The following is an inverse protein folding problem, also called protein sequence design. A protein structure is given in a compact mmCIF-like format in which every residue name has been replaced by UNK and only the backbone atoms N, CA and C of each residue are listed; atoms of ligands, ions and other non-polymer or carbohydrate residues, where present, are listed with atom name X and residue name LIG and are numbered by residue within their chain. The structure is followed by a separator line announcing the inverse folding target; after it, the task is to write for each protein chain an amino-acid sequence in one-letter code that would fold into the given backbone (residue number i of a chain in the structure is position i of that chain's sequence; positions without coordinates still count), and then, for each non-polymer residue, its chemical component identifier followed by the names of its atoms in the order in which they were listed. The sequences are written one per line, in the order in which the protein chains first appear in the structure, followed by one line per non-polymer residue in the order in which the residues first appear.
data_IF_389573890149
#
_entry.id   IF_389573890149
#
_cell.length_a   1.000
_cell.length_b   1.000
_cell.length_c   1.000
_cell.angle_alpha   90.00
_cell.angle_beta   90.00
_cell.angle_gamma   90.00
#
_symmetry.space_group_name_H-M   'P 1'
#
loop_
_entity.id
_entity.type
_entity.pdbx_description
1 polymer ?
#
# COMPACT_ATOMS: atom_id res chain seq x y z
N UNK A 1 43.95 25.59 -5.02
CA UNK A 1 43.00 24.31 -5.49
C UNK A 1 42.97 22.88 -4.63
N UNK A 2 43.95 22.57 -4.44
CA UNK A 2 44.62 21.59 -4.34
C UNK A 2 43.43 20.99 -2.48
N UNK A 3 43.92 22.12 -1.82
CA UNK A 3 43.22 21.89 -0.32
C UNK A 3 41.43 21.94 -0.11
N UNK A 4 41.15 22.61 -1.09
CA UNK A 4 39.31 22.65 -1.20
C UNK A 4 39.05 21.39 -1.81
N UNK A 5 40.16 20.71 -2.44
CA UNK A 5 39.29 19.18 -3.20
C UNK A 5 39.96 18.08 -2.08
N UNK A 6 40.78 18.04 -1.50
CA UNK A 6 40.97 17.59 -0.03
C UNK A 6 39.75 17.95 0.58
N UNK A 7 39.66 18.52 0.59
CA UNK A 7 38.68 18.81 2.26
C UNK A 7 37.01 18.30 1.51
N UNK A 8 36.72 18.53 0.74
CA UNK A 8 35.66 17.90 -0.25
C UNK A 8 35.54 16.37 -0.52
N UNK A 9 36.59 15.91 -0.66
CA UNK A 9 36.91 14.18 -0.57
C UNK A 9 36.71 13.51 0.39
N UNK A 10 37.28 14.76 1.74
CA UNK A 10 37.13 13.63 2.93
C UNK A 10 36.12 13.97 3.64
N UNK A 11 34.93 15.06 3.35
CA UNK A 11 33.65 15.21 3.39
C UNK A 11 32.71 14.29 3.08
N UNK A 12 33.03 14.01 2.14
CA UNK A 12 32.30 13.21 1.39
C UNK A 12 32.59 11.84 1.55
N UNK A 13 33.61 11.44 2.02
CA UNK A 13 34.37 9.89 2.65
C UNK A 13 33.59 9.65 3.88
N UNK A 14 33.77 10.81 4.63
CA UNK A 14 33.31 10.65 5.76
C UNK A 14 31.73 11.00 6.13
N UNK A 15 30.98 11.20 5.15
CA UNK A 15 29.37 11.26 5.06
C UNK A 15 29.05 9.85 4.59
N UNK A 16 30.08 9.33 3.49
CA UNK A 16 29.71 7.74 3.10
C UNK A 16 29.65 6.94 4.09
N UNK A 17 30.79 7.43 5.12
CA UNK A 17 30.86 6.06 6.06
C UNK A 17 30.00 6.10 6.75
N UNK A 18 29.68 7.49 7.46
CA UNK A 18 28.36 7.55 8.59
C UNK A 18 27.26 7.04 7.44
N UNK A 19 26.84 7.13 6.67
CA UNK A 19 25.68 6.76 5.88
C UNK A 19 25.84 5.07 5.65
N UNK A 20 26.95 4.57 5.87
CA UNK A 20 27.49 2.92 5.77
C UNK A 20 27.27 2.32 7.08
N UNK A 21 27.45 3.09 8.15
CA UNK A 21 27.63 2.96 9.69
C UNK A 21 26.59 3.05 10.37
N UNK A 22 25.84 4.21 10.15
CA UNK A 22 24.68 4.42 10.94
C UNK A 22 23.23 4.54 9.90
N UNK A 23 23.45 3.82 8.63
CA UNK A 23 22.51 3.53 7.72
C UNK A 23 22.42 1.96 7.64
N UNK A 24 22.84 1.37 7.99
CA UNK A 24 23.49 -0.10 8.36
C UNK A 24 22.06 -0.67 8.27
N UNK A 25 21.46 -0.69 7.50
CA UNK A 25 19.81 -0.89 7.78
C UNK A 25 19.81 -2.59 8.08
N UNK A 26 19.05 -2.70 9.58
CA UNK A 26 19.29 -4.23 9.86
C UNK A 26 18.58 -4.83 9.05
N UNK A 27 19.08 -6.36 8.72
CA UNK A 27 18.28 -6.94 7.72
C UNK A 27 17.51 -7.69 8.99
N UNK A 28 16.08 -7.89 8.27
CA UNK A 28 15.22 -8.40 9.24
C UNK A 28 15.10 -9.85 8.85
N UNK A 29 15.13 -10.19 10.28
CA UNK A 29 15.17 -11.71 10.78
C UNK A 29 13.70 -12.67 10.10
N UNK A 30 13.52 -13.08 9.21
CA UNK A 30 12.27 -13.45 8.52
C UNK A 30 12.21 -14.62 9.15
N UNK A 31 12.85 -15.23 10.47
CA UNK A 31 13.04 -16.91 10.84
C UNK A 31 11.58 -16.62 11.47
N UNK A 32 10.52 -17.77 11.26
CA UNK A 32 9.57 -18.06 12.39
C UNK A 32 8.30 -16.85 11.97
N UNK A 33 8.66 -16.37 11.15
CA UNK A 33 7.86 -14.96 10.97
C UNK A 33 6.39 -15.11 10.01
N UNK A 34 5.37 -14.63 10.56
CA UNK A 34 4.00 -14.77 9.91
C UNK A 34 3.41 -13.82 9.11
N UNK A 35 3.21 -13.74 7.54
CA UNK A 35 2.47 -13.11 7.14
C UNK A 35 1.10 -12.60 6.53
N UNK A 36 -0.30 -12.18 7.13
CA UNK A 36 -1.17 -12.29 6.27
C UNK A 36 -1.14 -11.45 5.16
N UNK A 37 -1.75 -11.43 3.48
CA UNK A 37 -1.50 -10.91 2.62
C UNK A 37 -3.45 -11.23 1.97
N UNK A 38 -3.71 -9.98 1.90
CA UNK A 38 -5.24 -10.15 1.72
C UNK A 38 -5.26 -10.30 0.10
N UNK A 39 -6.49 -10.19 -0.72
CA UNK A 39 -6.83 -9.84 -2.44
C UNK A 39 -5.67 -11.02 -3.18
N UNK A 40 -5.38 -12.03 -2.83
CA UNK A 40 -4.27 -12.78 -3.59
C UNK A 40 -4.71 -13.22 -5.05
N UNK A 41 -6.27 -12.91 -5.53
CA UNK A 41 -6.15 -13.51 -6.52
C UNK A 41 -5.78 -13.75 -7.97
N UNK A 42 -5.14 -12.26 -7.76
CA UNK A 42 -4.31 -11.77 -9.30
C UNK A 42 -3.16 -10.82 -8.62
N UNK A 43 -2.70 -10.01 -9.87
CA UNK A 43 -2.09 -8.68 -9.47
C UNK A 43 -1.08 -8.36 -8.50
N UNK A 44 -0.82 -7.69 -7.97
CA UNK A 44 0.18 -7.01 -7.00
C UNK A 44 0.38 -8.32 -5.48
N UNK A 45 -1.07 -8.55 -5.16
CA UNK A 45 -1.38 -9.62 -3.96
C UNK A 45 -0.73 -11.26 -4.73
N UNK A 46 -0.77 -11.43 -5.57
CA UNK A 46 -0.42 -12.40 -5.54
C UNK A 46 0.95 -12.67 -6.40
N UNK A 47 1.56 -11.51 -6.66
CA UNK A 47 3.47 -11.08 -6.93
C UNK A 47 3.79 -10.79 -5.37
N UNK A 48 3.05 -10.12 -4.74
CA UNK A 48 3.84 -10.05 -3.11
C UNK A 48 3.68 -11.90 -2.84
N UNK A 49 2.37 -11.88 -2.95
CA UNK A 49 2.62 -13.55 -1.93
C UNK A 49 3.80 -14.63 -2.90
N UNK A 50 3.99 -14.59 -3.89
CA UNK A 50 4.93 -15.53 -4.69
C UNK A 50 6.79 -15.01 -3.87
N UNK A 51 6.74 -13.72 -4.25
CA UNK A 51 7.91 -13.06 -3.79
C UNK A 51 8.55 -13.21 -2.45
N UNK A 52 6.93 -13.19 -1.26
CA UNK A 52 7.83 -13.30 -0.20
C UNK A 52 7.63 -14.84 0.53
N UNK A 53 7.38 -15.47 -0.06
CA UNK A 53 7.08 -17.39 0.02
C UNK A 53 8.44 -17.78 -0.85
N UNK A 54 9.27 -17.04 -1.86
CA UNK A 54 10.52 -17.52 -2.49
C UNK A 54 11.65 -16.83 -1.12
N UNK A 55 11.19 -16.01 -0.12
CA UNK A 55 12.21 -15.63 0.69
C UNK A 55 12.14 -16.03 1.78
N UNK A 56 11.45 -17.05 1.72
CA UNK A 56 11.01 -18.52 2.74
C UNK A 56 10.34 -17.70 4.35
N UNK A 57 9.05 -16.72 3.85
CA UNK A 57 8.43 -16.45 4.92
C UNK A 57 6.97 -17.44 4.83
N UNK A 58 6.45 -17.55 6.13
CA UNK A 58 5.12 -18.45 6.40
C UNK A 58 4.24 -17.35 5.67
N UNK A 59 3.26 -17.93 5.14
CA UNK A 59 2.09 -16.82 4.71
C UNK A 59 0.95 -17.31 4.70
N UNK A 60 -0.20 -16.47 5.30
CA UNK A 60 -1.60 -16.90 5.05
C UNK A 60 -1.94 -15.39 4.24
N UNK A 61 -3.00 -16.36 3.29
CA UNK A 61 -3.07 -15.98 1.96
C UNK A 61 -4.64 -15.66 1.81
N UNK A 62 -5.36 -14.55 1.33
CA UNK A 62 -6.61 -14.57 1.31
C UNK A 62 -7.16 -14.50 -0.15
N UNK A 63 -7.96 -15.41 -0.49
CA UNK A 63 -8.45 -15.28 -2.14
C UNK A 63 -10.08 -14.92 -2.01
N UNK A 64 -10.46 -13.84 -2.74
CA UNK A 64 -12.14 -14.15 -3.02
C UNK A 64 -12.78 -15.27 -3.76
N UNK A 65 -11.85 -15.55 -4.70
CA UNK A 65 -12.66 -17.46 -5.47
C UNK A 65 -11.73 -17.87 -5.90
N UNK A 66 -12.38 -19.05 -5.13
CA UNK A 66 -11.51 -20.48 -5.03
C UNK A 66 -10.35 -20.98 -6.43
N UNK A 67 -11.23 -20.31 -7.55
CA UNK A 67 -10.67 -20.70 -9.12
C UNK A 67 -10.31 -19.75 -9.64
N UNK A 68 -9.70 -18.80 -8.85
CA UNK A 68 -8.72 -17.32 -9.36
C UNK A 68 -7.26 -18.23 -9.52
N UNK A 69 -6.93 -17.68 -10.46
CA UNK A 69 -5.03 -18.10 -10.99
C UNK A 69 -4.20 -17.71 -9.96
N UNK A 70 -4.19 -17.06 -9.11
CA UNK A 70 -3.48 -16.81 -7.81
C UNK A 70 -3.84 -17.68 -6.82
N UNK A 71 -5.23 -18.23 -6.36
CA UNK A 71 -5.88 -19.45 -5.70
C UNK A 71 -5.18 -20.95 -5.89
N UNK A 72 -5.15 -20.31 -6.97
CA UNK A 72 -4.55 -21.89 -7.52
C UNK A 72 -2.93 -22.27 -7.60
N UNK A 73 -2.43 -21.02 -8.05
CA UNK A 73 -1.15 -21.24 -7.94
C UNK A 73 -0.31 -20.82 -6.39
N UNK A 74 -1.16 -20.28 -5.73
CA UNK A 74 -0.46 -20.22 -4.23
C UNK A 74 -0.60 -21.57 -3.47
N UNK A 75 -1.84 -22.28 -3.86
CA UNK A 75 -2.13 -23.73 -3.19
C UNK A 75 -1.15 -24.86 -3.02
N UNK A 76 -0.46 -24.62 -4.52
CA UNK A 76 0.44 -25.59 -4.59
C UNK A 76 2.11 -25.14 -3.88
N UNK A 77 2.22 -24.12 -3.06
CA UNK A 77 3.28 -23.91 -2.33
C UNK A 77 3.62 -24.38 -1.07
N UNK A 78 4.31 -24.69 -0.75
CA UNK A 78 4.81 -25.23 0.85
C UNK A 78 4.79 -23.67 1.64
N UNK A 79 4.08 -24.01 3.16
CA UNK A 79 4.31 -23.04 3.78
C UNK A 79 3.71 -21.55 3.64
N UNK A 80 2.43 -21.86 2.97
CA UNK A 80 1.58 -21.07 2.59
C UNK A 80 0.00 -21.41 3.06
N UNK A 81 -0.72 -20.86 3.93
CA UNK A 81 -2.28 -20.89 4.32
C UNK A 81 -2.90 -20.37 3.24
N UNK A 82 -4.17 -20.80 2.12
CA UNK A 82 -4.40 -20.51 1.43
C UNK A 82 -5.99 -20.39 2.07
N UNK A 83 -6.67 -18.91 2.20
CA UNK A 83 -8.05 -19.07 2.81
C UNK A 83 -8.73 -18.30 1.65
N UNK A 84 -10.26 -18.89 1.49
CA UNK A 84 -11.15 -18.23 0.27
C UNK A 84 -12.03 -17.29 1.54
N UNK A 85 -12.18 -16.37 1.15
CA UNK A 85 -12.84 -14.96 2.36
C UNK A 85 -13.18 -13.64 1.39
N UNK A 86 -14.47 -13.67 1.43
CA UNK A 86 -14.83 -12.72 1.38
C UNK A 86 -15.23 -11.25 1.99
N UNK A 87 -14.37 -10.49 2.31
CA UNK A 87 -13.75 -9.76 2.81
C UNK A 87 -15.35 -8.17 3.00
N UNK A 88 -16.14 -8.28 2.56
CA UNK A 88 -17.63 -8.22 2.09
C UNK A 88 -17.93 -8.13 3.49
N UNK A 89 -18.01 -9.59 3.98
CA UNK A 89 -18.81 -10.38 4.84
C UNK A 89 -18.41 -10.12 6.14
N UNK A 90 -18.96 -9.75 7.05
CA UNK A 90 -18.17 -9.53 8.23
C UNK A 90 -18.49 -10.75 9.12
N UNK A 91 -19.38 -11.23 8.78
CA UNK A 91 -19.44 -12.90 9.46
C UNK A 91 -18.86 -13.64 9.03
N UNK A 92 -18.07 -13.84 7.84
CA UNK A 92 -16.91 -14.99 7.50
C UNK A 92 -15.45 -14.17 7.76
N UNK A 93 -15.76 -12.85 8.02
CA UNK A 93 -13.94 -12.47 8.56
C UNK A 93 -14.54 -12.65 10.53
N UNK A 94 -15.77 -12.47 10.72
CA UNK A 94 -15.11 -12.93 12.44
C UNK A 94 -14.75 -14.26 12.55
N UNK A 95 -15.56 -15.87 11.67
CA UNK A 95 -15.11 -16.83 11.71
C UNK A 95 -13.77 -16.82 11.51
N UNK A 96 -13.52 -16.25 10.47
CA UNK A 96 -11.50 -16.41 9.66
C UNK A 96 -10.62 -16.26 10.98
N UNK A 97 -10.95 -14.72 11.52
CA UNK A 97 -10.29 -14.49 12.47
C UNK A 97 -9.89 -15.23 14.05
N UNK A 98 -11.37 -16.05 14.27
CA UNK A 98 -11.39 -17.16 15.14
C UNK A 98 -10.37 -18.44 14.51
N UNK A 99 -10.66 -18.88 13.49
CA UNK A 99 -9.79 -19.67 12.79
C UNK A 99 -8.46 -19.48 13.07
N UNK A 100 -8.18 -18.04 12.36
CA UNK A 100 -6.68 -17.82 12.51
C UNK A 100 -5.89 -17.50 13.66
N UNK A 101 -6.48 -17.11 15.30
CA UNK A 101 -6.22 -17.25 16.38
C UNK A 101 -5.90 -18.81 17.09
N UNK A 102 -7.02 -19.43 16.68
CA UNK A 102 -6.63 -21.24 16.87
C UNK A 102 -5.50 -21.81 16.51
N UNK A 103 -5.55 -21.50 15.15
CA UNK A 103 -4.21 -22.06 14.33
C UNK A 103 -2.82 -21.84 14.58
N UNK A 104 -2.99 -19.82 14.64
CA UNK A 104 -1.35 -19.45 14.63
C UNK A 104 -1.40 -18.98 15.85
N UNK A 105 -1.09 -19.67 16.84
CA UNK A 105 -1.43 -19.25 18.46
C UNK A 105 0.11 -18.09 18.56
N UNK A 106 1.12 -18.01 18.00
CA UNK A 106 1.97 -17.52 17.90
C UNK A 106 2.18 -16.26 17.55
N UNK A 107 1.15 -15.79 16.97
CA UNK A 107 0.88 -14.75 16.42
C UNK A 107 0.81 -14.25 14.46
N UNK A 108 0.86 -13.31 13.99
CA UNK A 108 0.54 -12.68 12.83
C UNK A 108 1.78 -11.62 13.41
N UNK A 109 3.00 -11.44 12.26
CA UNK A 109 3.66 -10.61 12.30
C UNK A 109 3.66 -9.31 11.47
N UNK A 110 2.56 -9.32 10.36
CA UNK A 110 2.66 -8.31 9.80
C UNK A 110 1.28 -8.58 8.69
N UNK A 111 0.87 -8.02 8.07
CA UNK A 111 -0.19 -8.03 7.67
C UNK A 111 -0.14 -6.93 6.52
N UNK A 112 -0.40 -7.04 4.94
CA UNK A 112 -0.43 -6.45 4.04
C UNK A 112 -1.95 -6.73 3.09
N UNK A 113 -2.51 -5.67 3.42
CA UNK A 113 -3.89 -4.85 3.61
C UNK A 113 -3.89 -4.69 1.78
N UNK A 114 -3.87 -5.60 1.11
CA UNK A 114 -4.20 -5.48 -0.58
C UNK A 114 -5.36 -5.73 -1.22
N UNK A 115 -6.48 -6.13 -0.44
CA UNK A 115 -7.44 -6.44 -0.93
C UNK A 115 -8.30 -5.34 -1.28
N UNK A 116 -8.57 -4.89 -2.59
CA UNK A 116 -9.46 -3.69 -3.12
C UNK A 116 -10.54 -4.45 -4.66
N UNK A 117 -11.43 -3.22 -4.56
CA UNK A 117 -12.43 -3.69 -5.57
C UNK A 117 -12.41 -1.90 -5.71
N UNK A 118 -11.52 -1.66 -6.66
CA UNK A 118 -11.78 -0.54 -8.09
C UNK A 118 -13.15 -1.15 -9.06
N UNK A 119 -13.72 -0.13 -9.70
CA UNK A 119 -14.89 -0.89 -11.04
C UNK A 119 -13.93 -1.30 -11.72
N UNK A 120 -14.15 -2.72 -12.02
CA UNK A 120 -12.97 -3.65 -13.10
C UNK A 120 -13.32 -3.35 -14.56
N UNK A 121 -12.59 -2.67 -15.06
CA UNK A 121 -11.07 -2.91 -15.88
C UNK A 121 -10.06 -3.08 -15.66
N UNK A 122 -9.16 -3.66 -16.32
CA UNK A 122 -7.81 -3.95 -16.21
C UNK A 122 -7.18 -2.75 -16.13
N UNK A 123 -6.89 -2.12 -15.45
CA UNK A 123 -6.47 -0.74 -15.64
C UNK A 123 -5.22 -0.48 -16.68
N UNK A 124 -4.73 -1.94 -16.98
CA UNK A 124 -3.16 -2.06 -17.38
C UNK A 124 -3.72 -2.48 -19.47
N UNK A 125 -5.00 -3.18 -19.25
CA UNK A 125 -5.84 -3.23 -20.60
C UNK A 125 -6.74 -2.36 -20.72
N UNK A 126 -7.68 -1.94 -20.51
CA UNK A 126 -8.46 -0.68 -20.58
C UNK A 126 -7.71 0.55 -21.27
N UNK A 127 -7.81 1.14 -22.43
CA UNK A 127 -7.32 2.04 -23.11
C UNK A 127 -7.45 3.49 -22.12
N UNK A 128 -6.48 4.34 -22.76
CA UNK A 128 -6.30 4.98 -21.98
C UNK A 128 -7.28 6.18 -21.92
N UNK A 129 -7.88 6.01 -23.12
CA UNK A 129 -9.51 6.73 -23.37
C UNK A 129 -10.04 6.26 -22.94
N UNK A 130 -10.48 4.92 -22.42
CA UNK A 130 -11.96 4.58 -21.75
C UNK A 130 -11.24 4.56 -20.13
N UNK A 131 -10.17 4.30 -19.63
CA UNK A 131 -9.80 4.98 -18.58
C UNK A 131 -10.07 6.24 -18.03
N UNK A 132 -9.99 7.23 -19.13
CA UNK A 132 -9.98 8.84 -18.97
C UNK A 132 -11.59 8.90 -18.93
N UNK A 133 -12.55 8.28 -19.59
CA UNK A 133 -13.59 8.59 -19.86
C UNK A 133 -14.38 8.27 -18.63
N UNK A 134 -14.31 7.03 -18.15
CA UNK A 134 -14.46 6.47 -16.40
C UNK A 134 -13.96 7.66 -15.18
N UNK A 135 -13.04 8.17 -15.47
CA UNK A 135 -12.59 8.97 -14.26
C UNK A 135 -12.41 10.39 -14.77
N UNK A 136 -13.79 10.61 -15.99
CA UNK A 136 -13.86 12.05 -16.22
C UNK A 136 -15.19 12.64 -14.87
N UNK A 137 -15.27 14.21 -14.86
CA UNK A 137 -15.89 14.60 -13.82
C UNK A 137 -17.43 14.43 -14.47
N UNK A 138 -17.29 14.33 -15.47
CA UNK A 138 -18.76 13.91 -16.16
C UNK A 138 -19.44 12.54 -15.73
N UNK A 139 -18.23 12.09 -16.10
CA UNK A 139 -19.06 10.36 -14.78
C UNK A 139 -19.10 10.28 -13.65
N UNK A 140 -18.36 11.14 -13.46
CA UNK A 140 -18.46 11.52 -11.20
C UNK A 140 -19.40 11.82 -11.03
N UNK A 141 -20.30 12.80 -11.85
CA UNK A 141 -21.13 13.47 -11.83
C UNK A 141 -22.30 12.60 -12.34
N UNK A 142 -22.47 12.17 -13.40
CA UNK A 142 -23.72 11.28 -13.92
C UNK A 142 -23.75 10.29 -12.89
N UNK A 143 -22.95 9.85 -11.79
CA UNK A 143 -22.44 8.67 -11.05
C UNK A 143 -23.60 9.29 -9.79
N UNK A 144 -23.37 10.48 -9.37
CA UNK A 144 -23.56 11.53 -8.10
C UNK A 144 -25.22 11.58 -8.49
N UNK A 145 -25.65 12.20 -9.82
CA UNK A 145 -27.12 12.27 -10.70
C UNK A 145 -27.52 10.86 -9.89
N UNK A 146 -27.68 9.82 -9.96
CA UNK A 146 -28.09 8.79 -10.05
C UNK A 146 -28.07 8.20 -8.98
N UNK A 147 -26.99 8.45 -7.78
CA UNK A 147 -27.19 7.75 -6.54
C UNK A 147 -28.11 8.50 -6.13
N UNK A 148 -28.22 9.79 -5.85
CA UNK A 148 -29.01 10.65 -5.62
C UNK A 148 -30.39 10.58 -5.92
N UNK A 149 -30.83 10.22 -7.00
CA UNK A 149 -32.04 9.41 -7.68
C UNK A 149 -32.67 8.37 -6.97
N UNK A 150 -31.71 7.29 -6.93
CA UNK A 150 -32.00 6.06 -5.65
C UNK A 150 -32.25 6.15 -4.57
N UNK A 151 -31.42 7.07 -3.93
CA UNK A 151 -31.59 7.18 -2.20
C UNK A 151 -33.54 7.31 -1.73
N UNK A 152 -33.32 6.43 -0.82
CA UNK A 152 -34.88 6.95 -0.53
C UNK A 152 -35.01 8.07 0.40
N UNK A 153 -36.64 8.90 0.10
CA UNK A 153 -36.96 10.39 0.60
C UNK A 153 -36.20 10.29 2.01
N UNK A 154 -36.23 9.52 3.02
CA UNK A 154 -35.56 10.04 4.63
C UNK A 154 -34.02 9.93 4.33
N UNK A 155 -33.66 8.86 3.59
CA UNK A 155 -32.17 9.73 3.56
C UNK A 155 -31.24 11.00 2.88
N UNK A 156 -32.52 11.05 1.82
CA UNK A 156 -32.40 11.98 0.94
C UNK A 156 -32.50 13.17 2.09
N UNK A 157 -33.65 13.57 3.10
CA UNK A 157 -33.71 14.80 4.05
C UNK A 157 -32.59 14.89 4.91
N UNK A 158 -31.56 13.78 4.98
CA UNK A 158 -30.57 13.71 6.29
C UNK A 158 -29.10 14.31 5.48
N UNK A 159 -29.03 14.91 4.07
CA UNK A 159 -27.64 15.13 3.31
C UNK A 159 -28.68 16.56 2.39
N UNK A 160 -28.06 17.37 2.80
CA UNK A 160 -28.29 18.44 1.60
C UNK A 160 -28.19 18.29 0.41
N UNK A 161 -28.67 18.54 -0.43
CA UNK A 161 -28.34 18.37 -1.75
C UNK A 161 -27.16 18.85 -2.59
N UNK A 162 -26.89 20.29 -1.92
CA UNK A 162 -25.61 21.34 -2.71
C UNK A 162 -24.22 20.77 -1.72
N UNK A 163 -24.62 20.00 -0.89
CA UNK A 163 -23.15 19.50 0.01
C UNK A 163 -23.34 17.90 -0.76
N UNK A 164 -23.86 17.58 -0.78
CA UNK A 164 -23.75 16.15 -1.39
C UNK A 164 -23.20 16.28 -2.86
N UNK A 165 -23.69 17.06 -3.48
CA UNK A 165 -23.18 17.23 -4.89
C UNK A 165 -21.90 17.93 -4.63
N UNK A 166 -21.79 18.78 -3.81
CA UNK A 166 -20.18 19.49 -4.00
C UNK A 166 -19.19 18.82 -3.12
N UNK A 167 -19.56 17.70 -2.58
CA UNK A 167 -18.42 16.35 -1.97
C UNK A 167 -18.24 15.45 -3.21
N UNK A 168 -18.84 15.12 -4.47
CA UNK A 168 -18.20 14.69 -5.55
C UNK A 168 -17.97 15.73 -6.38
N UNK A 169 -17.74 17.06 -6.65
CA UNK A 169 -17.64 17.84 -7.40
C UNK A 169 -15.93 18.10 -6.83
N UNK A 170 -15.64 17.95 -5.47
CA UNK A 170 -14.86 17.63 -5.05
C UNK A 170 -13.99 16.33 -5.43
N UNK A 171 -14.14 15.26 -5.17
CA UNK A 171 -13.92 14.47 -5.49
C UNK A 171 -13.49 14.34 -6.73
N UNK A 172 -13.63 14.73 -7.97
CA UNK A 172 -13.31 14.64 -8.76
C UNK A 172 -12.47 15.72 -9.63
N UNK A 173 -12.48 16.82 -9.09
CA UNK A 173 -11.19 17.76 -8.70
C UNK A 173 -10.35 17.33 -8.48
N UNK A 174 -9.98 16.58 -7.10
CA UNK A 174 -9.15 15.98 -6.80
C UNK A 174 -8.20 14.83 -7.45
N UNK A 175 -9.33 14.24 -8.20
CA UNK A 175 -9.33 13.06 -9.35
C UNK A 175 -8.55 13.76 -10.45
N UNK A 176 -8.75 14.76 -10.72
CA UNK A 176 -8.53 15.42 -11.95
C UNK A 176 -6.87 15.57 -11.74
N UNK A 177 -6.40 16.30 -10.55
CA UNK A 177 -5.14 16.44 -9.99
C UNK A 177 -4.47 15.20 -10.26
N UNK A 178 -4.99 14.04 -9.49
CA UNK A 178 -4.51 13.07 -9.35
C UNK A 178 -4.17 12.00 -11.06
N UNK A 179 -4.39 12.76 -12.40
CA UNK A 179 -4.28 12.60 -13.62
C UNK A 179 -3.00 13.16 -13.91
N UNK A 180 -2.33 14.28 -13.01
CA UNK A 180 -0.97 14.95 -13.34
C UNK A 180 -0.27 14.37 -12.55
N UNK A 181 -0.60 13.44 -11.21
CA UNK A 181 0.71 12.85 -10.69
C UNK A 181 1.70 11.95 -11.73
N UNK A 182 3.03 12.34 -10.98
CA UNK A 182 4.13 11.88 -11.97
C UNK A 182 4.27 10.36 -10.62
N UNK A 183 3.84 9.57 -11.93
CA UNK A 183 4.29 8.49 -10.98
C UNK A 183 5.46 7.32 -10.76
N UNK A 184 6.85 8.33 -11.59
CA UNK A 184 7.90 7.43 -11.69
C UNK A 184 8.63 7.59 -10.10
N UNK A 185 7.97 8.21 -9.42
CA UNK A 185 8.62 7.66 -7.68
C UNK A 185 8.13 6.86 -7.24
N UNK A 186 7.28 6.09 -7.78
CA UNK A 186 6.58 5.16 -7.19
C UNK A 186 7.08 4.09 -7.95
N UNK A 187 7.47 3.81 -9.59
CA UNK A 187 7.79 2.90 -10.62
C UNK A 187 9.08 2.73 -9.55
N UNK A 188 10.08 3.96 -9.52
CA UNK A 188 11.43 3.98 -9.39
C UNK A 188 11.40 3.20 -7.94
N UNK A 189 10.37 3.02 -6.83
CA UNK A 189 10.66 2.27 -5.49
C UNK A 189 10.27 1.17 -5.52
N UNK A 190 9.13 0.41 -6.66
CA UNK A 190 9.33 -0.90 -7.04
C UNK A 190 9.85 -1.44 -7.84
N UNK A 191 10.60 -0.67 -8.55
CA UNK A 191 12.08 -1.32 -9.16
C UNK A 191 12.85 -1.42 -8.66
N UNK A 192 13.22 -0.44 -7.45
CA UNK A 192 14.46 -1.15 -6.10
C UNK A 192 14.09 -2.28 -5.64
N UNK A 193 12.64 -2.09 -5.25
CA UNK A 193 12.34 -3.23 -4.16
C UNK A 193 12.65 -4.74 -4.86
N UNK A 194 12.07 -4.77 -6.08
CA UNK A 194 12.04 -6.15 -6.70
C UNK A 194 13.34 -6.23 -7.32
N UNK A 195 13.91 -5.29 -7.56
CA UNK A 195 15.69 -5.45 -8.31
C UNK A 195 16.24 -5.35 -7.43
N UNK A 196 16.37 -5.22 -6.22
CA UNK A 196 17.42 -5.43 -4.86
C UNK A 196 17.87 -6.49 -4.28
N UNK A 197 19.19 -6.78 -4.61
CA UNK A 197 19.26 -7.94 -3.73
C UNK A 197 19.89 -7.97 -2.20
N UNK A 198 19.43 -7.41 -1.57
CA UNK A 198 19.35 -6.68 -0.41
C UNK A 198 18.05 -6.33 -0.21
N UNK A 199 16.83 -6.74 0.25
CA UNK A 199 15.72 -6.24 0.13
C UNK A 199 15.52 -5.14 1.60
N UNK A 200 14.82 -4.21 1.29
CA UNK A 200 14.89 -2.80 2.81
C UNK A 200 13.70 -2.90 3.34
N UNK A 201 13.61 -2.59 4.54
CA UNK A 201 12.68 -2.46 5.35
C UNK A 201 11.52 -1.42 4.37
N UNK A 202 11.89 -0.34 4.18
CA UNK A 202 11.18 0.77 3.52
C UNK A 202 12.10 1.37 2.00
N UNK A 203 11.02 1.46 1.57
CA UNK A 203 10.86 1.57 -0.34
C UNK A 203 10.33 3.02 -0.46
N UNK A 204 11.08 4.04 0.03
CA UNK A 204 10.27 5.59 0.57
C UNK A 204 10.00 5.84 -0.56
N UNK A 205 9.22 6.42 -1.48
CA UNK A 205 8.17 7.09 -2.63
C UNK A 205 8.79 8.61 -2.53
N UNK A 206 9.21 8.96 -3.14
CA UNK A 206 9.48 10.71 -3.65
C UNK A 206 10.60 11.32 -2.95
N UNK A 207 10.77 12.12 -3.24
CA UNK A 207 12.30 12.53 -2.66
C UNK A 207 11.81 13.38 -1.33
N UNK A 208 10.63 13.79 -1.02
CA UNK A 208 10.21 14.25 0.45
C UNK A 208 10.21 13.15 1.33
N UNK A 209 9.74 12.00 0.79
CA UNK A 209 9.71 10.30 1.80
C UNK A 209 11.36 10.37 2.20
N UNK A 210 12.01 10.35 1.06
CA UNK A 210 13.83 9.85 1.11
C UNK A 210 14.34 10.99 2.31
N UNK A 211 13.96 12.29 1.95
CA UNK A 211 14.20 13.15 2.78
C UNK A 211 13.96 13.23 3.99
N UNK A 212 12.95 13.08 4.60
CA UNK A 212 12.30 12.60 5.77
C UNK A 212 12.32 11.71 6.25
N UNK A 213 12.73 10.89 5.60
CA UNK A 213 12.91 9.39 6.81
C UNK A 213 14.47 9.93 7.00
N UNK A 214 15.35 10.13 6.44
CA UNK A 214 16.76 10.27 6.84
C UNK A 214 16.88 11.57 7.61
N UNK A 215 16.29 12.75 8.04
CA UNK A 215 16.15 13.60 9.12
C UNK A 215 14.91 12.93 10.19
N UNK A 216 14.16 12.14 9.93
CA UNK A 216 13.32 11.41 10.88
C UNK A 216 14.30 10.18 11.36
N UNK A 217 15.23 9.80 11.15
CA UNK A 217 16.05 8.71 11.54
C UNK A 217 17.57 9.05 12.40
N UNK A 218 17.58 10.54 11.27
CA UNK A 218 18.81 11.06 12.78
C UNK A 218 18.41 12.03 14.02
N UNK A 219 17.26 11.93 13.81
CA UNK A 219 16.63 12.84 15.08
C UNK A 219 16.67 12.32 16.22
N UNK A 220 16.84 12.88 17.52
CA UNK A 220 16.81 11.98 19.29
C UNK A 220 15.14 11.51 19.07
N UNK A 221 15.37 10.57 19.77
CA UNK A 221 13.99 9.31 19.94
C UNK A 221 12.86 10.46 20.73
N UNK A 222 13.07 11.69 21.40
CA UNK A 222 12.48 12.69 22.07
C UNK A 222 11.68 13.45 21.31
N UNK A 223 12.42 13.82 20.19
CA UNK A 223 11.82 14.51 18.90
C UNK A 223 11.09 13.78 17.72
N UNK A 224 11.55 12.64 17.81
CA UNK A 224 10.85 11.53 17.14
C UNK A 224 9.62 11.06 17.41
N UNK A 225 9.21 10.82 18.90
CA UNK A 225 8.04 10.88 19.96
C UNK A 225 7.32 12.16 19.15
N UNK A 226 7.58 13.59 19.55
CA UNK A 226 6.49 14.50 19.15
C UNK A 226 6.23 14.52 18.24
N UNK A 227 7.26 14.12 16.59
CA UNK A 227 6.85 14.57 15.56
C UNK A 227 5.27 13.58 14.77
N UNK A 228 5.91 12.61 15.59
CA UNK A 228 4.42 11.08 15.38
C UNK A 228 3.17 11.44 16.08
N UNK A 229 3.38 12.07 17.05
CA UNK A 229 2.10 12.73 17.92
C UNK A 229 1.52 13.61 16.80
N UNK A 230 2.62 14.61 16.70
CA UNK A 230 1.78 15.93 15.46
C UNK A 230 1.09 15.59 14.25
N UNK A 231 1.95 14.00 13.93
CA UNK A 231 1.02 13.70 12.51
C UNK A 231 0.02 12.69 12.81
N UNK A 232 -0.42 12.16 13.44
CA UNK A 232 -1.24 11.43 14.31
C UNK A 232 -2.64 12.19 14.24
N UNK A 233 -2.49 13.60 15.09
CA UNK A 233 -3.71 14.37 15.61
C UNK A 233 -4.00 15.16 14.47
N UNK A 234 -4.22 14.78 13.16
CA UNK A 234 -4.67 15.39 12.19
C UNK A 234 -5.44 14.83 11.37
N UNK A 235 -5.72 13.55 11.40
CA UNK A 235 -6.96 12.67 11.00
C UNK A 235 -7.96 12.42 12.17
N UNK A 236 -8.79 13.97 12.77
CA UNK A 236 -10.03 13.57 13.37
C UNK A 236 -11.36 13.92 12.06
#
# INVERSE_FOLDING_TARGET
MIAVASFVILLTSTIVYVRKFWLKEKKIDTTGKIVLITGCDSGFGLASALRLHDIGLRLIVTCLNNDSVGAKQLKKLSNTDVYILNLRNCTEIEKFIIQLKDTFKGGIWAIVNNAGIGTPGELLSMSVKHAKNIFQRSSFRNAAIQLWNDLEDEKRSLYNEQDFFKRFENMATNMDKVSEINLNPVIEAIENAVTSLNPKIRYPVGKGARIFNIVYSSLPVNLQFKLRKFTSTTRN
#
